data_IF_502113838553
#
_entry.id   IF_502113838553
#
_cell.length_a   1.000
_cell.length_b   1.000
_cell.length_c   1.000
_cell.angle_alpha   90.00
_cell.angle_beta   90.00
_cell.angle_gamma   90.00
#
_symmetry.space_group_name_H-M   'P 1'
#
loop_
_entity.id
_entity.type
_entity.pdbx_description
1 polymer ?
#
# COMPACT_ATOMS: atom_id res chain seq x y z
N UNK A 1 -17.37 -9.28 9.70
CA UNK A 1 -17.69 -7.31 9.51
C UNK A 1 -16.40 -7.17 8.87
N UNK A 2 -16.11 -6.55 7.34
CA UNK A 2 -14.78 -6.50 6.59
C UNK A 2 -14.71 -5.14 6.65
N UNK A 3 -14.28 -4.60 7.86
CA UNK A 3 -13.75 -3.08 7.54
C UNK A 3 -12.62 -2.82 6.44
N UNK A 4 -12.97 -2.77 5.31
CA UNK A 4 -12.09 -2.37 4.39
C UNK A 4 -11.28 -0.90 5.07
N UNK A 5 -9.71 -1.36 4.66
CA UNK A 5 -8.91 -0.28 5.16
C UNK A 5 -9.17 1.21 4.32
N UNK A 6 -9.48 2.30 5.06
CA UNK A 6 -9.75 3.49 4.40
C UNK A 6 -8.66 4.42 4.74
N UNK A 7 -8.25 4.89 3.67
CA UNK A 7 -6.66 5.68 3.52
C UNK A 7 -7.42 6.94 3.30
N UNK A 8 -7.25 8.24 3.65
CA UNK A 8 -7.23 9.89 3.37
C UNK A 8 -7.16 9.76 2.03
N UNK A 9 -7.87 10.56 1.28
CA UNK A 9 -7.77 10.43 -0.45
C UNK A 9 -6.77 10.54 -1.21
N UNK A 10 -6.15 10.33 -2.05
CA UNK A 10 -4.66 10.13 -3.26
C UNK A 10 -5.09 11.69 -3.44
N UNK A 11 -4.10 12.79 -3.28
CA UNK A 11 -4.26 14.15 -3.80
C UNK A 11 -3.98 14.19 -5.28
N UNK A 12 -4.31 15.37 -5.62
CA UNK A 12 -4.13 15.81 -7.11
C UNK A 12 -2.58 15.74 -7.49
N UNK A 13 -1.76 15.69 -6.63
CA UNK A 13 -0.05 15.76 -6.93
C UNK A 13 0.00 14.58 -6.52
N UNK A 14 -0.29 13.55 -6.54
CA UNK A 14 -0.35 11.98 -6.16
C UNK A 14 -0.91 11.52 -7.49
N UNK A 15 -1.32 11.65 -8.07
CA UNK A 15 -2.40 11.14 -9.66
C UNK A 15 -1.83 10.04 -9.87
N UNK A 16 -0.53 9.94 -10.65
CA UNK A 16 0.50 8.88 -10.98
C UNK A 16 0.26 7.63 -9.92
N UNK A 17 -0.32 7.34 -8.89
CA UNK A 17 -0.14 6.12 -7.94
C UNK A 17 -1.47 5.90 -7.76
N UNK A 18 -2.51 6.78 -8.24
CA UNK A 18 -3.95 6.66 -7.61
C UNK A 18 -4.49 5.01 -8.13
N UNK A 19 -4.04 4.64 -9.22
CA UNK A 19 -4.33 3.38 -9.66
C UNK A 19 -4.18 1.95 -8.81
N UNK A 20 -2.86 2.38 -8.37
CA UNK A 20 -1.99 1.06 -7.75
C UNK A 20 -3.23 0.83 -6.14
N UNK A 21 -3.27 2.22 -5.81
CA UNK A 21 -4.27 2.34 -4.67
C UNK A 21 -5.59 1.69 -4.93
N UNK A 22 -6.16 2.37 -6.02
CA UNK A 22 -7.11 1.46 -6.42
C UNK A 22 -6.88 -0.08 -6.54
N UNK A 23 -6.28 -0.23 -7.50
CA UNK A 23 -5.85 -1.90 -7.35
C UNK A 23 -5.86 -2.77 -6.05
N UNK A 24 -4.92 -1.74 -5.12
CA UNK A 24 -5.31 -2.64 -3.74
C UNK A 24 -5.92 -2.95 -2.88
N UNK A 25 -7.09 -1.32 -2.91
CA UNK A 25 -8.28 -1.75 -2.42
C UNK A 25 -9.44 -2.79 -2.90
N UNK A 26 -8.85 -2.85 -4.06
CA UNK A 26 -10.04 -4.25 -5.02
C UNK A 26 -9.91 -5.80 -4.72
N UNK A 27 -8.37 -5.28 -3.88
CA UNK A 27 -7.69 -6.75 -3.48
C UNK A 27 -7.80 -7.30 -2.23
N UNK A 28 -7.78 -6.40 -1.22
CA UNK A 28 -8.27 -6.28 0.23
C UNK A 28 -8.83 -7.48 0.89
N UNK A 29 -9.60 -8.09 0.50
CA UNK A 29 -10.66 -9.18 0.89
C UNK A 29 -10.47 -10.60 -0.27
N UNK A 30 -9.81 -10.15 -1.60
CA UNK A 30 -9.71 -11.43 -1.99
C UNK A 30 -7.73 -12.14 -2.27
N UNK A 31 -7.08 -11.07 -2.25
CA UNK A 31 -5.48 -11.62 -1.69
C UNK A 31 -4.70 -10.28 -1.56
N UNK A 32 -4.31 -10.69 -0.04
CA UNK A 32 -3.66 -9.79 0.67
C UNK A 32 -2.06 -9.30 0.30
N UNK A 33 -1.67 -10.36 -0.90
CA UNK A 33 0.02 -10.45 -1.56
C UNK A 33 -0.33 -9.08 -2.09
N UNK A 34 -1.10 -9.12 -3.32
CA UNK A 34 -1.27 -8.35 -4.21
C UNK A 34 -1.72 -7.15 -3.64
N UNK A 35 -2.80 -6.58 -3.07
CA UNK A 35 -2.88 -5.73 -1.81
C UNK A 35 -1.43 -4.92 -1.00
N UNK A 36 -0.71 -5.92 -0.89
CA UNK A 36 0.21 -5.30 -0.12
C UNK A 36 1.38 -4.77 -1.10
N UNK A 37 1.92 -5.25 -1.95
CA UNK A 37 2.84 -5.19 -2.93
C UNK A 37 2.30 -3.74 -3.73
N UNK A 38 1.09 -3.94 -4.33
CA UNK A 38 0.16 -3.04 -4.98
C UNK A 38 0.85 -1.55 -3.93
N UNK A 39 0.40 -1.87 -2.78
CA UNK A 39 0.77 -0.31 -1.99
C UNK A 39 1.92 -0.18 -1.85
N UNK A 40 2.79 -0.94 -1.49
CA UNK A 40 4.47 -1.25 -1.26
C UNK A 40 4.97 -0.54 -2.42
N UNK A 41 4.65 -0.10 -3.29
CA UNK A 41 5.41 0.13 -4.88
C UNK A 41 4.35 1.59 -4.96
N UNK A 42 3.17 1.94 -4.81
CA UNK A 42 2.40 3.02 -4.58
C UNK A 42 3.09 3.61 -3.34
N UNK A 43 3.51 3.34 -2.49
CA UNK A 43 4.37 4.60 -1.12
C UNK A 43 5.25 4.84 -2.15
N UNK A 44 6.54 3.91 -2.55
CA UNK A 44 8.02 3.87 -2.92
C UNK A 44 7.74 4.73 -4.02
N UNK A 45 6.65 5.01 -5.14
CA UNK A 45 6.96 5.82 -6.27
C UNK A 45 6.28 6.85 -6.12
N UNK A 46 5.70 7.02 -5.00
CA UNK A 46 4.48 8.24 -4.50
C UNK A 46 5.70 9.51 -3.10
N UNK A 47 6.64 8.77 -2.62
CA UNK A 47 7.69 9.50 -1.81
C UNK A 47 9.15 9.69 -3.58
N UNK A 48 8.92 9.50 -4.42
CA UNK A 48 9.60 9.51 -5.11
C UNK A 48 9.10 11.28 -6.04
N UNK A 49 7.83 11.42 -6.24
CA UNK A 49 7.16 12.57 -6.71
C UNK A 49 6.67 13.46 -5.58
N UNK A 50 6.72 13.31 -4.52
CA UNK A 50 6.57 13.81 -2.98
C UNK A 50 6.56 15.16 -3.36
N UNK A 51 6.08 16.49 -3.23
CA UNK A 51 6.27 17.66 -3.03
C UNK A 51 6.30 18.04 -1.50
N UNK A 52 6.23 16.58 -0.32
CA UNK A 52 6.02 17.17 1.18
C UNK A 52 5.43 17.66 1.17
N UNK A 53 3.90 17.72 0.92
CA UNK A 53 2.56 18.54 1.36
C UNK A 53 2.26 17.84 2.42
N UNK A 54 1.85 18.37 3.35
CA UNK A 54 0.88 17.85 4.22
C UNK A 54 -0.28 16.56 4.13
N UNK A 55 -0.73 16.44 3.33
CA UNK A 55 -1.78 15.99 2.71
C UNK A 55 -0.88 14.64 2.11
N UNK A 56 0.04 15.13 1.55
CA UNK A 56 0.70 13.54 1.33
C UNK A 56 1.42 12.79 1.88
N UNK A 57 1.92 13.35 3.06
CA UNK A 57 2.47 13.01 4.28
C UNK A 57 1.80 12.51 4.89
N UNK A 58 0.50 13.21 5.15
CA UNK A 58 -0.35 11.94 5.76
C UNK A 58 -1.08 10.73 5.02
N UNK A 59 -1.45 10.78 4.23
CA UNK A 59 -1.54 9.67 2.79
C UNK A 59 -0.09 8.79 3.17
N UNK A 60 1.08 9.06 3.06
CA UNK A 60 2.10 7.67 3.48
C UNK A 60 2.28 7.32 4.53
N UNK A 61 1.98 8.07 5.44
CA UNK A 61 2.13 7.71 7.34
C UNK A 61 1.17 6.65 7.34
N UNK A 62 -0.23 6.91 7.01
CA UNK A 62 -1.45 5.78 6.94
C UNK A 62 -0.64 4.76 5.95
N UNK A 63 -0.62 4.56 4.92
CA UNK A 63 0.33 3.84 4.06
C UNK A 63 1.39 2.90 5.15
N UNK A 64 2.23 3.48 5.43
CA UNK A 64 3.20 2.95 6.26
C UNK A 64 2.78 2.13 7.27
N UNK A 65 2.01 2.58 8.27
CA UNK A 65 1.38 2.23 9.30
C UNK A 65 0.73 0.44 8.93
N UNK A 66 -0.02 0.59 8.01
CA UNK A 66 -0.76 -0.38 7.33
C UNK A 66 0.23 -1.21 6.87
N UNK A 67 0.89 -1.17 5.87
CA UNK A 67 2.03 -1.70 5.56
C UNK A 67 2.89 -2.98 6.92
N UNK A 68 3.41 -1.72 7.99
CA UNK A 68 4.39 -2.42 8.55
C UNK A 68 2.81 -3.75 9.59
N UNK A 69 1.80 -3.10 9.70
CA UNK A 69 0.81 -4.17 10.65
C UNK A 69 0.87 -5.20 9.47
N UNK A 70 0.41 -4.66 8.41
CA UNK A 70 0.42 -6.26 7.69
C UNK A 70 1.38 -7.44 7.77
N UNK A 71 2.48 -6.52 7.22
CA UNK A 71 3.94 -7.88 7.41
C UNK A 71 4.06 -8.74 8.40
N UNK A 72 3.68 -7.42 9.67
CA UNK A 72 3.66 -8.31 11.03
C UNK A 72 2.62 -9.24 11.42
N UNK A 73 0.74 -9.07 10.92
CA UNK A 73 0.43 -9.89 11.00
C UNK A 73 0.24 -11.00 10.16
N UNK A 74 1.40 -11.33 9.13
CA UNK A 74 1.67 -12.05 7.88
C UNK A 74 3.10 -12.55 8.07
N UNK A 75 3.47 -12.43 8.86
CA UNK A 75 4.90 -13.18 9.33
C UNK A 75 5.18 -14.08 9.07
N UNK A 76 4.67 -15.10 8.93
CA UNK A 76 5.18 -16.46 8.38
C UNK A 76 4.78 -16.43 6.93
N UNK A 77 4.07 -15.71 6.55
CA UNK A 77 3.76 -15.38 4.84
C UNK A 77 4.75 -15.04 3.93
N UNK A 78 5.97 -15.71 2.98
CA UNK A 78 7.01 -15.75 2.62
C UNK A 78 6.49 -14.96 1.34
N UNK A 79 5.51 -14.78 0.47
CA UNK A 79 5.29 -13.74 -0.39
C UNK A 79 4.97 -12.58 0.30
N UNK A 80 5.07 -12.04 1.71
CA UNK A 80 4.90 -10.93 1.91
C UNK A 80 6.29 -10.55 2.42
N UNK A 81 7.24 -11.23 2.91
CA UNK A 81 7.93 -11.32 4.05
C UNK A 81 9.19 -11.12 3.20
N UNK A 82 9.42 -11.82 2.25
CA UNK A 82 10.58 -11.73 1.20
C UNK A 82 9.93 -11.45 -0.27
N UNK A 83 10.56 -10.46 -0.78
CA UNK A 83 10.49 -9.91 -2.00
C UNK A 83 10.55 -10.68 -2.82
N UNK A 84 11.94 -11.80 -3.16
CA UNK A 84 11.49 -12.35 -4.49
C UNK A 84 10.73 -13.47 -4.06
N UNK A 85 10.52 -13.78 -3.11
CA UNK A 85 9.56 -14.96 -3.18
C UNK A 85 8.01 -14.06 -3.46
N UNK A 86 7.48 -12.60 -3.37
CA UNK A 86 6.72 -11.41 -3.75
C UNK A 86 6.48 -11.47 -4.98
N UNK A 87 7.46 -11.57 -6.29
CA UNK A 87 8.05 -10.73 -7.36
C UNK A 87 7.35 -12.29 -8.07
N UNK A 88 7.56 -13.06 -6.87
CA UNK A 88 7.22 -14.64 -7.90
C UNK A 88 5.49 -14.67 -8.01
N UNK A 89 4.57 -14.34 -7.20
CA UNK A 89 3.42 -14.52 -6.89
C UNK A 89 2.60 -13.64 -7.80
#
# INVERSE_FOLDING_TARGET
MSGGVQFSECPPTLKPIAHYLKAATEHDSRDIIVAYWSRLYALQLGLKLSSHLPEETKLFLELMDWLEKTKKEQSGNESITNEVAGQAY
#
